data_IF_581782915827
#
_entry.id   IF_581782915827
#
_cell.length_a   1.000
_cell.length_b   1.000
_cell.length_c   1.000
_cell.angle_alpha   90.00
_cell.angle_beta   90.00
_cell.angle_gamma   90.00
#
_symmetry.space_group_name_H-M   'P 1'
#
loop_
_entity.id
_entity.type
_entity.pdbx_description
1 polymer ?
#
# COMPACT_ATOMS: atom_id res chain seq x y z
N UNK A 1 77.13 30.24 68.72
CA UNK A 1 76.74 29.98 66.88
C UNK A 1 76.44 28.55 66.85
N UNK A 2 75.38 28.65 66.56
CA UNK A 2 74.52 27.26 66.02
C UNK A 2 73.39 26.84 65.83
N UNK A 3 72.57 27.55 65.01
CA UNK A 3 70.75 26.77 64.91
C UNK A 3 70.59 26.75 63.67
N UNK A 4 70.42 25.29 62.88
CA UNK A 4 69.81 24.59 63.40
C UNK A 4 68.42 24.40 62.27
N UNK A 5 68.50 23.50 61.82
CA UNK A 5 66.89 22.71 61.21
C UNK A 5 66.51 23.07 60.31
N UNK A 6 65.75 22.01 59.64
CA UNK A 6 64.69 22.26 58.55
C UNK A 6 64.76 22.88 57.03
N UNK A 7 64.34 22.79 55.99
CA UNK A 7 63.01 22.46 55.51
C UNK A 7 63.57 21.79 53.94
N UNK A 8 63.17 20.20 53.85
CA UNK A 8 62.82 19.52 52.99
C UNK A 8 61.65 19.49 52.35
N UNK A 9 61.15 20.12 53.31
CA UNK A 9 59.13 20.34 53.27
C UNK A 9 58.84 20.79 52.08
N UNK A 10 59.03 21.77 51.21
CA UNK A 10 58.52 22.96 50.31
C UNK A 10 58.60 22.90 49.66
N UNK A 11 59.60 21.54 48.91
CA UNK A 11 59.45 21.37 47.88
C UNK A 11 58.63 20.25 47.10
N UNK A 12 58.14 19.19 48.42
CA UNK A 12 57.34 18.20 48.04
C UNK A 12 55.93 18.88 48.35
N UNK A 13 55.26 19.90 48.81
CA UNK A 13 54.17 20.83 48.83
C UNK A 13 54.01 21.18 47.60
N UNK A 14 54.77 21.50 46.57
CA UNK A 14 54.91 22.29 45.17
C UNK A 14 54.60 21.35 44.24
N UNK A 15 54.64 19.82 44.30
CA UNK A 15 54.46 18.77 43.70
C UNK A 15 52.80 18.11 43.69
N UNK A 16 52.28 18.14 45.09
CA UNK A 16 51.50 17.64 45.59
C UNK A 16 50.12 19.05 44.75
N UNK A 17 50.34 20.46 44.89
CA UNK A 17 49.49 21.14 44.31
C UNK A 17 49.17 20.95 42.96
N UNK A 18 50.25 20.53 41.83
CA UNK A 18 50.25 20.37 40.73
C UNK A 18 49.44 19.37 39.97
N UNK A 19 49.40 17.84 40.89
CA UNK A 19 48.98 16.63 40.65
C UNK A 19 46.76 17.06 40.69
N UNK A 20 46.61 17.85 41.48
CA UNK A 20 45.34 18.37 41.65
C UNK A 20 44.34 19.11 40.69
N UNK A 21 44.98 19.69 39.55
CA UNK A 21 44.25 20.27 38.72
C UNK A 21 43.69 19.57 37.54
N UNK A 22 43.94 18.25 37.43
CA UNK A 22 44.16 17.13 36.83
C UNK A 22 42.37 15.85 36.79
N UNK A 23 41.52 16.59 37.87
CA UNK A 23 40.53 15.84 37.97
C UNK A 23 39.43 16.16 36.20
N UNK A 24 39.70 14.82 35.62
CA UNK A 24 39.23 14.64 34.33
C UNK A 24 37.60 14.54 34.87
N UNK A 25 36.81 15.72 34.77
CA UNK A 25 35.52 15.46 35.05
C UNK A 25 34.90 14.31 33.66
N UNK A 26 34.65 13.00 34.24
CA UNK A 26 34.32 12.27 33.06
C UNK A 26 32.86 12.43 33.31
N UNK A 27 32.49 13.10 32.29
CA UNK A 27 31.21 13.48 32.09
C UNK A 27 30.13 12.36 31.92
N UNK A 28 29.83 12.20 32.75
CA UNK A 28 28.84 10.85 32.39
C UNK A 28 27.83 11.34 32.00
N UNK A 29 27.74 10.74 30.50
CA UNK A 29 26.75 10.64 29.95
C UNK A 29 25.10 10.03 30.31
N UNK A 30 24.45 10.71 30.13
CA UNK A 30 23.00 10.68 30.82
C UNK A 30 22.35 8.83 29.96
N UNK A 31 21.80 7.68 30.40
CA UNK A 31 21.24 7.43 29.92
C UNK A 31 20.01 7.88 28.92
N UNK A 32 19.85 6.57 27.71
CA UNK A 32 18.85 6.75 26.72
C UNK A 32 17.35 7.44 28.04
N UNK A 33 16.62 7.99 27.26
CA UNK A 33 15.38 8.66 27.85
C UNK A 33 14.00 7.34 27.52
N UNK A 34 13.80 6.65 28.37
CA UNK A 34 11.86 5.77 28.48
C UNK A 34 10.54 6.84 27.58
N UNK A 35 10.35 6.47 26.62
CA UNK A 35 8.93 7.04 26.25
C UNK A 35 7.91 5.69 25.53
N UNK A 36 6.69 6.33 25.79
CA UNK A 36 5.55 5.46 25.85
C UNK A 36 4.50 5.84 24.36
N UNK A 37 4.21 4.57 23.58
CA UNK A 37 3.63 5.02 22.60
C UNK A 37 1.78 5.12 23.03
N UNK A 38 1.14 5.79 22.91
CA UNK A 38 -0.36 5.50 22.85
C UNK A 38 -1.44 6.10 21.96
N UNK A 39 -1.80 5.00 21.27
CA UNK A 39 -2.99 5.07 20.57
C UNK A 39 -4.14 5.89 21.23
N UNK A 40 -4.82 6.78 20.68
CA UNK A 40 -5.84 7.95 21.04
C UNK A 40 -6.57 7.75 19.78
N UNK A 41 -7.71 7.05 19.36
CA UNK A 41 -8.67 7.06 18.20
C UNK A 41 -7.52 6.77 16.68
N UNK A 42 -7.97 8.70 15.60
CA UNK A 42 -7.26 8.74 14.84
C UNK A 42 -6.04 8.93 15.00
N UNK A 43 -5.02 8.85 15.98
CA UNK A 43 -3.43 9.53 16.81
C UNK A 43 -2.48 8.38 17.83
N UNK A 44 -1.70 8.73 17.13
CA UNK A 44 -0.74 8.15 18.14
C UNK A 44 0.55 9.41 18.94
N UNK A 45 0.18 9.07 20.37
CA UNK A 45 0.77 10.10 21.06
C UNK A 45 1.99 9.51 21.93
N UNK A 46 2.96 10.01 21.48
CA UNK A 46 4.86 9.60 22.15
C UNK A 46 4.95 10.20 22.92
N UNK A 47 4.64 9.78 24.49
CA UNK A 47 4.92 10.46 25.80
C UNK A 47 6.38 9.49 26.08
N UNK A 48 6.76 11.45 26.59
CA UNK A 48 8.34 10.88 26.79
C UNK A 48 8.22 11.30 28.89
N UNK A 49 8.99 10.81 29.36
CA UNK A 49 8.54 10.94 31.07
C UNK A 49 9.28 12.62 31.09
N UNK A 50 8.88 13.20 32.25
CA UNK A 50 9.56 14.27 32.43
C UNK A 50 10.93 14.02 33.10
N UNK A 51 12.47 15.11 32.78
CA UNK A 51 13.47 14.68 32.88
C UNK A 51 13.17 14.63 34.79
N UNK A 52 14.22 13.67 35.00
CA UNK A 52 14.21 13.68 36.89
C UNK A 52 15.70 14.91 37.06
N UNK A 53 15.00 16.35 36.91
CA UNK A 53 16.07 17.38 37.36
C UNK A 53 15.29 18.68 37.88
N UNK A 54 16.66 18.87 38.48
CA UNK A 54 15.83 20.48 39.28
C UNK A 54 15.43 21.34 37.95
N UNK A 55 15.37 21.37 37.35
CA UNK A 55 15.37 22.30 35.66
C UNK A 55 14.75 21.73 34.64
N UNK A 56 13.87 21.42 34.63
CA UNK A 56 13.10 20.73 33.39
C UNK A 56 13.09 21.64 32.22
N UNK A 57 12.81 22.61 32.57
CA UNK A 57 12.70 23.53 30.88
C UNK A 57 14.43 23.55 30.15
N UNK A 58 15.48 22.95 30.87
CA UNK A 58 16.87 23.14 30.07
C UNK A 58 16.74 21.91 29.06
N UNK A 59 15.89 21.16 29.45
CA UNK A 59 15.59 19.71 28.79
C UNK A 59 14.83 19.93 27.15
N UNK A 60 15.20 19.16 26.38
CA UNK A 60 14.31 19.18 25.19
C UNK A 60 14.16 17.78 24.47
N UNK A 61 12.90 17.60 24.56
CA UNK A 61 13.19 15.85 23.83
C UNK A 61 12.96 15.94 22.25
N UNK A 62 13.94 14.83 21.32
CA UNK A 62 14.03 14.69 20.05
C UNK A 62 13.42 13.41 20.06
N UNK A 63 12.44 13.55 19.01
CA UNK A 63 11.64 12.62 18.74
C UNK A 63 11.77 12.15 17.20
N UNK A 64 12.09 11.08 17.04
CA UNK A 64 12.84 10.84 15.48
C UNK A 64 12.11 9.01 15.07
N UNK A 65 11.16 9.66 14.44
CA UNK A 65 9.99 8.59 13.85
C UNK A 65 9.85 8.38 12.49
N UNK A 66 10.05 7.23 11.60
CA UNK A 66 9.52 6.88 10.64
C UNK A 66 8.27 6.37 10.45
N UNK A 67 7.39 6.64 9.67
CA UNK A 67 5.75 5.69 9.08
C UNK A 67 6.15 5.04 7.79
N UNK A 68 5.86 3.66 8.00
CA UNK A 68 6.56 2.94 6.90
C UNK A 68 7.78 2.67 6.40
N UNK A 69 7.75 3.09 5.26
CA UNK A 69 9.34 3.16 4.25
C UNK A 69 9.30 5.20 3.82
N UNK A 70 8.72 5.90 4.61
CA UNK A 70 8.90 7.12 4.15
C UNK A 70 10.26 7.69 4.92
N UNK A 71 10.48 8.51 4.73
CA UNK A 71 11.93 9.24 5.44
C UNK A 71 11.56 10.12 6.97
N UNK A 72 12.75 10.06 7.38
CA UNK A 72 12.81 10.00 8.98
C UNK A 72 12.44 11.49 9.63
N UNK A 73 10.88 11.54 9.93
CA UNK A 73 10.89 12.76 10.80
C UNK A 73 11.45 13.26 12.26
N UNK A 74 11.94 14.32 12.14
CA UNK A 74 12.64 14.73 13.61
C UNK A 74 11.46 15.86 14.32
N UNK A 75 11.16 15.63 15.06
CA UNK A 75 10.09 16.48 16.18
C UNK A 75 11.04 16.90 17.22
N UNK A 76 10.83 18.39 17.61
CA UNK A 76 11.41 18.95 18.79
C UNK A 76 10.35 18.97 20.15
N UNK A 77 10.00 18.65 21.43
CA UNK A 77 9.25 18.88 22.30
C UNK A 77 9.80 19.45 23.87
N UNK A 78 9.10 20.40 23.98
CA UNK A 78 9.45 21.12 25.13
C UNK A 78 8.46 20.58 26.54
N UNK A 79 9.02 21.52 27.67
CA UNK A 79 8.19 21.60 28.65
C UNK A 79 6.31 22.17 28.22
N UNK A 80 6.56 22.76 26.96
CA UNK A 80 5.15 23.47 26.81
C UNK A 80 4.47 22.59 26.40
N UNK A 81 4.87 21.42 25.63
CA UNK A 81 3.94 20.65 24.60
C UNK A 81 3.62 19.21 25.93
N UNK A 82 4.16 19.41 27.29
CA UNK A 82 4.56 18.15 28.00
C UNK A 82 5.01 16.94 27.55
N UNK A 83 6.01 17.38 26.77
CA UNK A 83 6.87 16.54 26.14
C UNK A 83 6.18 15.14 25.39
N UNK A 84 5.34 15.48 24.75
CA UNK A 84 4.32 15.07 23.77
C UNK A 84 4.33 15.07 22.30
N UNK A 85 4.26 14.00 21.24
CA UNK A 85 3.91 14.60 19.94
C UNK A 85 2.69 13.99 19.48
N UNK A 86 1.89 14.44 18.96
CA UNK A 86 0.91 14.18 18.44
C UNK A 86 0.92 13.63 16.94
N UNK A 87 0.62 12.51 16.43
CA UNK A 87 0.88 11.75 15.16
C UNK A 87 -0.25 11.73 14.55
N UNK A 88 -0.62 11.52 13.19
CA UNK A 88 -1.95 10.99 12.52
C UNK A 88 -1.71 9.71 13.02
N UNK A 89 -2.40 8.68 13.38
CA UNK A 89 -2.64 7.04 13.26
C UNK A 89 -2.90 6.81 11.62
N UNK A 90 -2.06 5.38 11.26
CA UNK A 90 -2.65 5.11 10.13
C UNK A 90 -2.32 3.30 10.64
N UNK A 91 -3.34 2.75 10.68
CA UNK A 91 -3.32 1.13 11.22
C UNK A 91 -2.60 0.45 9.96
N UNK A 92 -2.21 1.16 8.63
CA UNK A 92 -1.46 0.10 7.76
C UNK A 92 -0.25 0.35 7.28
N UNK A 93 0.27 1.09 8.56
CA UNK A 93 1.94 1.76 8.13
C UNK A 93 2.55 0.85 9.80
N UNK A 94 3.72 0.32 9.56
CA UNK A 94 4.38 -0.10 10.86
C UNK A 94 4.95 1.48 11.06
N UNK A 95 5.22 2.00 12.45
CA UNK A 95 5.71 2.88 13.15
C UNK A 95 7.05 2.65 13.60
N UNK A 96 8.27 3.54 13.24
CA UNK A 96 9.43 3.42 13.94
C UNK A 96 9.90 4.57 14.73
N UNK A 97 10.28 4.57 16.07
CA UNK A 97 10.54 5.55 16.95
C UNK A 97 11.50 5.30 17.93
N UNK A 98 12.23 6.96 18.19
CA UNK A 98 13.43 6.85 18.60
C UNK A 98 13.28 8.19 19.56
N UNK A 99 13.81 8.56 20.62
CA UNK A 99 14.23 9.79 21.37
C UNK A 99 15.05 9.61 21.76
N UNK A 100 15.65 11.34 22.00
CA UNK A 100 16.42 11.54 22.56
C UNK A 100 16.43 13.27 23.41
N UNK A 101 17.01 12.82 24.46
CA UNK A 101 17.32 14.14 25.24
C UNK A 101 18.27 15.14 24.82
N UNK A 102 17.47 16.37 24.92
CA UNK A 102 19.44 17.49 24.47
C UNK A 102 19.01 18.43 25.63
N UNK A 103 20.21 18.64 26.02
CA UNK A 103 19.76 19.88 27.03
C UNK A 103 20.41 21.21 26.79
N UNK A 104 19.84 22.43 27.09
CA UNK A 104 19.80 23.77 26.00
C UNK A 104 20.98 24.22 26.86
N UNK A 105 22.24 24.53 26.31
CA UNK A 105 23.61 25.02 27.11
C UNK A 105 23.26 26.80 26.57
N UNK A 106 22.53 27.05 25.53
CA UNK A 106 22.20 28.68 25.39
C UNK A 106 22.19 29.00 26.97
N UNK A 107 21.08 28.45 27.61
CA UNK A 107 20.33 29.31 28.72
C UNK A 107 20.67 28.88 30.10
N UNK A 108 21.04 27.18 30.06
CA UNK A 108 21.15 26.48 31.28
C UNK A 108 22.84 26.25 31.34
N UNK A 109 23.65 26.51 30.53
CA UNK A 109 25.26 26.75 30.64
C UNK A 109 25.43 25.02 30.29
N UNK A 110 26.63 24.92 30.34
CA UNK A 110 27.25 23.67 29.70
C UNK A 110 27.85 22.54 30.82
N UNK A 111 27.13 22.61 31.72
CA UNK A 111 26.99 21.78 32.70
C UNK A 111 26.99 19.81 32.46
N UNK A 112 26.06 20.51 31.62
CA UNK A 112 24.97 18.90 31.17
C UNK A 112 25.15 18.73 29.89
N UNK A 113 24.77 17.19 28.99
CA UNK A 113 25.19 16.94 27.79
C UNK A 113 24.20 15.91 27.69
N UNK A 114 24.11 16.05 26.08
CA UNK A 114 22.29 15.23 25.87
C UNK A 114 22.76 13.96 26.58
N UNK A 115 21.45 13.39 26.02
CA UNK A 115 21.92 11.69 26.11
C UNK A 115 21.86 10.67 24.97
N UNK A 116 22.30 10.12 25.56
CA UNK A 116 22.19 8.54 23.80
C UNK A 116 21.08 8.77 23.59
N UNK A 117 20.53 8.15 22.20
CA UNK A 117 19.45 8.10 21.52
C UNK A 117 18.92 6.84 21.91
N UNK A 118 17.64 6.67 22.57
CA UNK A 118 17.09 5.65 22.23
C UNK A 118 17.00 4.12 21.73
N UNK A 119 16.58 3.22 22.26
CA UNK A 119 16.12 1.73 21.13
C UNK A 119 15.12 2.27 20.22
N UNK A 120 15.26 1.79 19.21
CA UNK A 120 14.07 2.07 18.00
C UNK A 120 12.57 1.08 19.01
N UNK A 121 11.88 2.10 18.98
CA UNK A 121 10.20 1.02 19.48
C UNK A 121 9.50 0.86 18.19
N UNK A 122 8.82 -0.16 17.81
CA UNK A 122 8.13 -0.33 16.88
C UNK A 122 6.71 -0.25 17.42
N UNK A 123 5.65 -0.01 16.29
CA UNK A 123 4.29 0.41 16.78
C UNK A 123 3.71 -0.30 15.15
N UNK A 124 2.48 -1.25 15.37
CA UNK A 124 1.86 -1.63 14.23
C UNK A 124 2.90 -2.51 13.35
N UNK A 125 2.26 -2.46 12.21
CA UNK A 125 2.85 -3.81 11.17
C UNK A 125 2.00 -2.94 9.68
N UNK A 126 3.61 -3.42 8.84
CA UNK A 126 2.91 -2.81 7.56
C UNK A 126 1.60 -3.60 6.88
N UNK A 127 0.97 -3.25 6.59
CA UNK A 127 0.08 -3.58 5.64
C UNK A 127 0.44 -4.04 4.54
N UNK A 128 -0.14 -4.78 3.64
CA UNK A 128 0.22 -5.08 2.54
C UNK A 128 -0.96 -4.13 1.39
N UNK A 129 -0.42 -3.38 0.69
CA UNK A 129 -0.49 -2.74 0.00
C UNK A 129 -1.39 -3.35 -1.39
N UNK A 130 -1.02 -4.58 -1.47
CA UNK A 130 -2.25 -5.50 -2.84
C UNK A 130 -3.45 -5.90 -1.32
N UNK A 131 -3.02 -6.13 -0.34
CA UNK A 131 -4.80 -6.67 0.27
C UNK A 131 -6.11 -5.96 -0.63
N UNK A 132 -6.24 -4.81 -0.06
CA UNK A 132 -7.39 -3.98 -0.83
C UNK A 132 -7.53 -4.54 -2.39
N UNK A 133 -6.67 -4.83 -3.47
CA UNK A 133 -7.09 -5.19 -4.91
C UNK A 133 -6.78 -6.53 -4.88
N UNK A 134 -6.64 -7.64 -3.69
CA UNK A 134 -6.73 -8.94 -3.52
C UNK A 134 -8.07 -9.21 -3.42
N UNK A 135 -8.44 -8.65 -1.95
CA UNK A 135 -9.84 -8.42 -1.82
C UNK A 135 -10.86 -8.60 -2.75
N UNK A 136 -10.59 -7.41 -3.59
CA UNK A 136 -11.82 -6.60 -4.57
C UNK A 136 -11.86 -7.83 -5.74
N UNK A 137 -10.57 -8.71 -5.89
CA UNK A 137 -10.37 -9.24 -7.39
C UNK A 137 -11.39 -11.08 -6.69
N UNK A 138 -11.32 -11.19 -4.98
CA UNK A 138 -12.39 -12.13 -4.71
C UNK A 138 -13.93 -12.30 -4.50
N UNK A 139 -13.96 -10.62 -3.91
CA UNK A 139 -15.42 -10.12 -3.89
C UNK A 139 -16.01 -9.61 -4.68
N UNK A 140 -15.53 -9.10 -5.98
CA UNK A 140 -16.28 -8.62 -7.13
C UNK A 140 -17.10 -10.25 -7.62
N UNK A 141 -16.20 -10.86 -8.35
CA UNK A 141 -16.94 -12.16 -9.19
C UNK A 141 -17.87 -12.91 -8.15
N UNK A 142 -17.57 -12.63 -6.68
CA UNK A 142 -18.57 -13.35 -5.84
C UNK A 142 -19.78 -12.86 -5.77
N UNK A 143 -19.97 -11.60 -5.57
CA UNK A 143 -21.14 -10.44 -5.65
C UNK A 143 -21.79 -10.74 -7.12
N UNK A 144 -21.12 -10.78 -8.28
CA UNK A 144 -21.23 -10.44 -9.80
C UNK A 144 -22.38 -11.96 -9.97
N UNK A 145 -21.65 -13.21 -9.53
CA UNK A 145 -22.49 -14.30 -9.08
C UNK A 145 -23.97 -14.60 -8.22
N UNK A 146 -23.86 -13.77 -7.36
CA UNK A 146 -24.94 -13.60 -6.72
C UNK A 146 -25.69 -12.62 -7.62
N UNK A 147 -25.39 -11.66 -7.87
CA UNK A 147 -26.42 -10.69 -8.66
C UNK A 147 -26.88 -11.41 -9.71
N UNK A 148 -26.38 -12.33 -10.68
CA UNK A 148 -26.83 -12.84 -11.62
C UNK A 148 -27.74 -14.14 -11.53
N UNK A 149 -27.36 -14.88 -9.76
CA UNK A 149 -28.53 -16.10 -9.43
C UNK A 149 -29.64 -15.76 -9.02
N UNK A 150 -29.55 -13.83 -8.51
CA UNK A 150 -31.05 -12.84 -7.78
C UNK A 150 -31.40 -12.45 -9.31
N UNK A 151 -30.56 -11.98 -10.29
CA UNK A 151 -31.54 -11.85 -11.75
C UNK A 151 -32.36 -12.98 -12.08
N UNK A 152 -31.64 -13.98 -12.45
CA UNK A 152 -32.12 -14.98 -12.85
C UNK A 152 -33.76 -15.69 -11.87
N UNK A 153 -33.56 -15.47 -10.84
CA UNK A 153 -34.46 -15.64 -9.89
C UNK A 153 -35.81 -15.15 -9.88
N UNK A 154 -35.60 -13.67 -10.12
CA UNK A 154 -36.70 -12.11 -10.12
C UNK A 154 -37.06 -12.49 -11.61
N UNK A 155 -36.51 -12.91 -12.69
CA UNK A 155 -36.73 -13.06 -14.26
C UNK A 155 -38.13 -14.14 -13.76
N UNK A 156 -37.21 -15.21 -13.50
CA UNK A 156 -38.02 -16.61 -13.82
C UNK A 156 -39.38 -16.21 -12.72
N UNK A 157 -39.68 -15.54 -11.26
CA UNK A 157 -40.88 -15.26 -11.17
C UNK A 157 -41.71 -13.91 -11.65
N UNK A 158 -41.35 -13.23 -11.87
CA UNK A 158 -41.74 -11.99 -12.91
C UNK A 158 -42.05 -11.79 -13.98
N UNK A 159 -41.69 -13.48 -15.33
CA UNK A 159 -41.22 -13.46 -16.57
C UNK A 159 -42.96 -12.82 -16.75
N UNK A 160 -44.15 -13.09 -16.21
CA UNK A 160 -45.25 -12.96 -16.62
C UNK A 160 -45.97 -11.41 -16.64
N UNK A 161 -44.80 -10.11 -15.88
CA UNK A 161 -44.61 -9.24 -15.96
C UNK A 161 -43.60 -8.48 -16.55
N UNK A 162 -42.26 -9.15 -16.79
CA UNK A 162 -41.41 -8.54 -18.02
C UNK A 162 -41.76 -8.60 -19.63
N UNK A 163 -41.86 -10.30 -19.51
CA UNK A 163 -42.89 -10.61 -21.29
C UNK A 163 -44.50 -11.04 -21.15
N UNK A 164 -45.37 -9.51 -21.35
CA UNK A 164 -46.31 -10.05 -21.43
C UNK A 164 -46.35 -11.14 -22.45
N UNK A 165 -47.69 -11.67 -22.05
CA UNK A 165 -48.14 -13.28 -23.22
C UNK A 165 -47.74 -12.89 -24.47
N UNK A 166 -46.98 -13.24 -25.26
CA UNK A 166 -47.18 -13.55 -26.27
C UNK A 166 -48.35 -13.64 -27.27
N UNK A 167 -49.20 -12.68 -27.64
CA UNK A 167 -50.76 -13.65 -28.18
C UNK A 167 -50.60 -15.00 -29.56
N UNK A 168 -51.30 -15.72 -29.24
CA UNK A 168 -50.54 -16.78 -30.20
C UNK A 168 -50.17 -16.51 -31.67
N UNK A 169 -49.12 -17.14 -32.30
CA UNK A 169 -48.04 -16.12 -32.94
C UNK A 169 -49.31 -17.10 -34.51
N UNK A 170 -50.11 -17.74 -34.80
CA UNK A 170 -50.85 -17.74 -36.19
C UNK A 170 -50.99 -17.06 -37.67
N UNK A 171 -50.88 -15.48 -36.74
CA UNK A 171 -51.65 -14.53 -37.83
C UNK A 171 -50.66 -13.46 -38.12
N UNK A 172 -49.90 -13.49 -37.00
CA UNK A 172 -49.14 -11.88 -37.34
C UNK A 172 -47.50 -12.67 -38.37
N UNK A 173 -47.08 -14.03 -38.27
CA UNK A 173 -46.30 -14.10 -39.14
C UNK A 173 -46.24 -14.68 -40.84
N UNK A 174 -47.82 -15.00 -40.74
CA UNK A 174 -48.07 -15.24 -42.35
C UNK A 174 -48.33 -14.16 -43.03
N UNK A 175 -48.32 -13.01 -42.56
CA UNK A 175 -48.43 -11.92 -43.45
C UNK A 175 -47.27 -11.38 -43.81
N UNK A 176 -46.04 -12.13 -43.15
CA UNK A 176 -44.78 -11.10 -43.34
C UNK A 176 -44.08 -11.98 -44.26
N UNK A 177 -44.56 -13.06 -44.76
CA UNK A 177 -43.60 -14.37 -45.50
C UNK A 177 -44.39 -14.55 -46.70
N UNK A 178 -45.90 -14.03 -46.78
CA UNK A 178 -46.69 -14.38 -47.73
C UNK A 178 -46.42 -12.83 -48.78
N UNK A 179 -45.97 -11.30 -48.42
CA UNK A 179 -45.30 -10.41 -48.79
C UNK A 179 -43.94 -11.00 -49.93
N UNK A 180 -42.88 -11.74 -49.74
CA UNK A 180 -42.02 -12.48 -49.85
C UNK A 180 -42.43 -13.06 -51.61
N UNK A 181 -43.48 -13.69 -51.72
CA UNK A 181 -43.95 -14.52 -52.43
C UNK A 181 -45.15 -13.40 -53.65
N UNK A 182 -45.49 -12.60 -52.81
CA UNK A 182 -46.66 -11.80 -54.23
C UNK A 182 -45.15 -10.67 -55.05
N UNK A 183 -44.02 -10.25 -54.25
CA UNK A 183 -43.14 -9.93 -55.23
C UNK A 183 -42.04 -10.76 -56.17
N UNK A 184 -42.01 -12.26 -55.81
CA UNK A 184 -41.59 -13.22 -56.93
C UNK A 184 -42.62 -13.39 -57.85
N UNK A 185 -43.73 -12.69 -57.67
CA UNK A 185 -44.81 -12.72 -58.98
C UNK A 185 -45.14 -11.93 -59.66
N UNK A 186 -44.57 -10.68 -59.41
CA UNK A 186 -44.73 -9.80 -60.03
C UNK A 186 -43.24 -9.36 -60.88
N UNK A 187 -42.14 -10.36 -60.50
CA UNK A 187 -40.60 -9.83 -61.30
C UNK A 187 -40.85 -11.23 -62.49
N UNK A 188 -41.89 -12.25 -62.93
CA UNK A 188 -41.70 -13.27 -63.39
C UNK A 188 -42.87 -12.62 -64.43
N UNK A 189 -43.44 -11.75 -65.17
CA UNK A 189 -43.27 -11.45 -66.50
C UNK A 189 -42.41 -10.38 -67.35
N UNK A 190 -41.91 -11.53 -68.28
CA UNK A 190 -41.09 -10.90 -69.42
C UNK A 190 -39.66 -11.06 -69.55
N UNK A 191 -39.26 -11.99 -70.16
CA UNK A 191 -38.03 -12.31 -70.88
C UNK A 191 -36.59 -11.91 -70.38
N UNK A 192 -35.37 -12.73 -70.57
CA UNK A 192 -34.96 -13.26 -71.86
C UNK A 192 -33.97 -14.18 -70.95
N UNK A 193 -33.42 -15.51 -70.95
CA UNK A 193 -32.44 -16.28 -71.57
C UNK A 193 -32.94 -17.60 -72.45
N UNK A 194 -32.45 -17.51 -73.43
CA UNK A 194 -32.44 -18.73 -74.14
C UNK A 194 -30.86 -19.37 -73.87
N UNK A 195 -31.23 -20.73 -73.86
CA UNK A 195 -30.32 -21.50 -73.36
C UNK A 195 -29.69 -21.67 -75.27
N UNK A 196 -28.52 -21.62 -75.49
CA UNK A 196 -27.84 -22.24 -76.04
C UNK A 196 -28.25 -23.52 -76.12
N UNK A 197 -28.11 -24.76 -77.26
CA UNK A 197 -28.02 -25.93 -77.64
C UNK A 197 -26.29 -25.96 -78.17
N UNK A 198 -25.94 -26.87 -77.42
CA UNK A 198 -24.34 -27.23 -77.58
C UNK A 198 -24.68 -28.77 -78.24
N UNK A 199 -24.93 -28.69 -79.47
CA UNK A 199 -24.70 -29.99 -80.08
C UNK A 199 -23.77 -31.23 -79.93
N UNK A 200 -23.99 -32.30 -78.93
CA UNK A 200 -23.85 -33.24 -78.86
C UNK A 200 -23.42 -34.32 -79.74
N UNK A 201 -22.62 -34.24 -81.28
CA UNK A 201 -22.11 -35.34 -81.91
C UNK A 201 -22.18 -36.85 -81.58
N UNK A 202 -22.95 -37.87 -81.60
CA UNK A 202 -22.93 -39.11 -80.93
C UNK A 202 -21.75 -39.31 -81.46
N UNK A 203 -20.54 -39.99 -81.03
CA UNK A 203 -19.50 -41.07 -81.75
C UNK A 203 -19.73 -41.90 -80.55
N UNK A 204 -19.34 -43.48 -81.96
CA UNK A 204 -20.05 -44.75 -81.41
C UNK A 204 -18.56 -45.39 -80.52
N UNK A 205 -18.91 -46.48 -80.32
CA UNK A 205 -17.97 -47.20 -78.95
C UNK A 205 -17.29 -48.14 -79.55
N UNK A 206 -16.15 -48.38 -79.00
CA UNK A 206 -15.49 -49.52 -79.33
C UNK A 206 -14.13 -50.10 -78.03
N UNK A 207 -14.10 -51.16 -77.82
CA UNK A 207 -13.22 -51.28 -76.13
C UNK A 207 -12.18 -51.95 -75.86
N UNK A 208 -11.24 -51.82 -75.03
CA UNK A 208 -10.33 -52.91 -74.80
C UNK A 208 -8.92 -51.56 -75.44
N UNK A 209 -8.04 -52.06 -74.28
CA UNK A 209 -7.02 -52.41 -73.62
C UNK A 209 -5.82 -51.74 -72.34
N UNK A 210 -6.16 -52.10 -71.59
CA UNK A 210 -4.99 -52.50 -70.48
C UNK A 210 -3.78 -51.50 -70.79
N UNK A 211 -3.28 -51.45 -69.24
CA UNK A 211 -1.69 -51.64 -68.60
C UNK A 211 -1.77 -49.93 -68.74
N UNK A 212 -0.64 -49.45 -67.64
CA UNK A 212 -0.29 -49.89 -66.38
C UNK A 212 0.60 -48.58 -65.87
N UNK A 213 0.90 -48.56 -64.95
CA UNK A 213 2.14 -47.43 -63.84
C UNK A 213 1.47 -46.25 -63.48
N UNK A 214 1.38 -45.59 -62.27
CA UNK A 214 2.34 -45.84 -61.18
C UNK A 214 3.53 -44.79 -61.57
N UNK A 215 3.41 -43.66 -60.02
CA UNK A 215 4.50 -42.77 -59.59
C UNK A 215 4.55 -41.40 -60.41
N UNK A 216 4.59 -40.33 -59.89
CA UNK A 216 5.27 -40.39 -58.67
C UNK A 216 4.83 -39.05 -58.05
#
# INVERSE_FOLDING_TARGET
>A
MLCGYRNGDLICLMCFSVMFAGVATEQVRRPAPTFEIIEKGNYLIFNASAPESAAPHCWKYVFQYRKCNEEQITVNVTEDNEWRVKVQYDAACKYTVQVQAKYDTTYCGELERDSDMSEPVYFGQNGDPNLPSKVAMIAIPIILCFCIIVAMVLFRRHKDKFLPRVPTPSHFFKDMFDSDKEMTKQLNVGELYVPIEEVVEELHVEPKTSHLHHGL
#
